data_IF_077000996165
#
_entry.id   IF_077000996165
#
_cell.length_a   1.000
_cell.length_b   1.000
_cell.length_c   1.000
_cell.angle_alpha   90.00
_cell.angle_beta   90.00
_cell.angle_gamma   90.00
#
_symmetry.space_group_name_H-M   'P 1'
#
loop_
_entity.id
_entity.type
_entity.pdbx_description
1 polymer ?
#
# COMPACT_ATOMS: atom_id res chain seq x y z
N UNK A 1 -5.63 -27.97 16.04
CA UNK A 1 -6.35 -28.31 15.16
C UNK A 1 -5.70 -28.37 13.78
N UNK A 2 -6.49 -28.94 12.62
CA UNK A 2 -5.85 -29.83 11.52
C UNK A 2 -5.45 -27.90 10.90
N UNK A 3 -5.62 -27.15 10.73
CA UNK A 3 -5.35 -25.89 10.57
C UNK A 3 -4.04 -25.09 10.45
N UNK A 4 -3.43 -25.59 11.90
CA UNK A 4 -1.99 -25.64 12.61
C UNK A 4 -1.50 -26.64 12.36
N UNK A 5 -1.88 -27.85 12.73
CA UNK A 5 -0.94 -28.93 12.54
C UNK A 5 -0.35 -29.51 11.27
N UNK A 6 -1.37 -29.41 10.40
CA UNK A 6 -1.27 -29.92 9.21
C UNK A 6 -1.00 -28.76 8.05
N UNK A 7 -1.73 -27.83 8.27
CA UNK A 7 -1.66 -26.54 6.90
C UNK A 7 -0.62 -25.44 7.65
N UNK A 8 -0.22 -25.55 9.08
CA UNK A 8 0.68 -24.49 9.22
C UNK A 8 0.53 -23.24 9.19
N UNK A 9 -0.39 -23.04 9.87
CA UNK A 9 -1.53 -21.55 9.82
C UNK A 9 -1.20 -20.87 11.06
N UNK A 10 -0.77 -19.39 10.89
CA UNK A 10 -0.38 -18.78 11.73
C UNK A 10 -2.00 -18.14 12.42
N UNK A 11 -1.94 -17.77 13.52
CA UNK A 11 -3.09 -17.63 14.84
C UNK A 11 -4.00 -16.70 14.10
N UNK A 12 -3.47 -15.51 13.34
CA UNK A 12 -4.33 -14.34 12.71
C UNK A 12 -5.37 -15.22 11.59
N UNK A 13 -4.79 -15.90 10.44
CA UNK A 13 -5.27 -16.60 9.59
C UNK A 13 -6.05 -17.58 10.43
N UNK A 14 -5.68 -18.29 11.11
CA UNK A 14 -6.91 -19.55 11.49
C UNK A 14 -7.97 -18.59 12.11
N UNK A 15 -7.89 -17.67 12.84
CA UNK A 15 -9.14 -16.33 13.10
C UNK A 15 -10.05 -16.06 11.83
N UNK A 16 -9.05 -15.27 10.96
CA UNK A 16 -10.05 -14.79 9.86
C UNK A 16 -10.87 -15.94 9.68
N UNK A 17 -10.90 -17.45 9.10
CA UNK A 17 -11.39 -18.38 8.68
C UNK A 17 -12.55 -18.50 9.62
N UNK A 18 -12.33 -18.80 11.09
CA UNK A 18 -12.78 -18.55 11.89
C UNK A 18 -14.46 -17.88 11.95
N UNK A 19 -13.75 -16.59 11.61
CA UNK A 19 -14.55 -15.51 11.43
C UNK A 19 -15.58 -15.58 10.26
N UNK A 20 -14.79 -16.38 9.13
CA UNK A 20 -15.88 -16.42 8.00
C UNK A 20 -17.10 -17.12 8.46
N UNK A 21 -16.56 -18.62 9.32
CA UNK A 21 -17.23 -19.90 9.65
C UNK A 21 -18.21 -19.36 10.12
N UNK A 22 -18.48 -18.33 11.33
CA UNK A 22 -19.04 -17.84 12.30
C UNK A 22 -20.19 -16.70 11.76
N UNK A 23 -19.89 -16.11 10.49
CA UNK A 23 -20.98 -15.27 10.18
C UNK A 23 -21.64 -15.86 9.15
N UNK A 24 -20.93 -17.10 8.47
CA UNK A 24 -21.80 -18.05 8.20
C UNK A 24 -22.77 -18.88 9.17
N UNK A 25 -22.65 -19.34 9.57
CA UNK A 25 -23.42 -19.89 11.17
C UNK A 25 -24.18 -18.69 11.80
N UNK A 26 -24.00 -17.63 11.37
CA UNK A 26 -25.23 -16.76 12.19
C UNK A 26 -25.97 -16.69 11.09
N UNK A 27 -25.81 -16.48 9.72
CA UNK A 27 -26.75 -16.83 8.41
C UNK A 27 -27.75 -18.08 8.51
N UNK A 28 -27.15 -19.42 8.67
CA UNK A 28 -27.52 -20.48 8.78
C UNK A 28 -28.76 -20.35 9.91
N UNK A 29 -27.95 -19.98 11.20
CA UNK A 29 -29.31 -19.90 12.18
C UNK A 29 -30.41 -19.30 12.12
N UNK A 30 -30.32 -18.35 11.02
CA UNK A 30 -32.06 -17.84 10.91
C UNK A 30 -32.48 -18.22 9.98
N UNK A 31 -31.73 -19.23 8.83
CA UNK A 31 -32.60 -20.00 7.55
C UNK A 31 -32.81 -21.46 8.23
N UNK A 32 -32.41 -21.79 8.65
CA UNK A 32 -32.57 -23.49 9.32
C UNK A 32 -32.50 -22.99 10.85
N UNK A 33 -33.68 -23.03 11.63
CA UNK A 33 -33.33 -23.08 13.09
C UNK A 33 -33.36 -24.41 13.87
N UNK A 34 -33.70 -25.61 12.92
CA UNK A 34 -33.58 -26.69 13.40
C UNK A 34 -31.92 -27.11 13.90
N UNK A 35 -31.28 -26.39 12.67
CA UNK A 35 -29.82 -26.67 13.08
C UNK A 35 -29.01 -25.92 14.08
N UNK A 36 -30.00 -25.09 15.15
CA UNK A 36 -29.41 -24.02 15.89
C UNK A 36 -28.09 -24.45 17.07
N UNK A 37 -28.48 -25.72 17.30
CA UNK A 37 -27.39 -26.29 18.54
C UNK A 37 -26.07 -26.52 17.77
N UNK A 38 -26.02 -26.96 16.29
CA UNK A 38 -24.85 -26.87 15.81
C UNK A 38 -23.64 -25.59 15.34
N UNK A 39 -25.43 -24.70 15.04
CA UNK A 39 -24.62 -22.80 14.97
C UNK A 39 -24.68 -22.59 16.11
N UNK A 40 -24.62 -22.60 17.36
CA UNK A 40 -24.01 -22.14 18.46
C UNK A 40 -22.87 -23.17 19.07
N UNK A 41 -22.78 -24.25 18.48
CA UNK A 41 -21.41 -25.26 18.62
C UNK A 41 -20.15 -24.00 18.11
N UNK A 42 -20.21 -23.79 16.61
CA UNK A 42 -19.45 -22.82 16.46
C UNK A 42 -19.25 -21.62 16.61
N UNK A 43 -20.44 -20.68 17.20
CA UNK A 43 -20.35 -19.69 17.41
C UNK A 43 -19.30 -19.23 18.92
N UNK A 44 -19.49 -20.41 19.76
CA UNK A 44 -19.04 -20.88 20.99
C UNK A 44 -17.53 -21.02 20.94
N UNK A 45 -16.89 -21.09 19.39
CA UNK A 45 -15.52 -21.37 19.21
C UNK A 45 -14.43 -20.36 19.51
N UNK A 46 -13.68 -19.66 20.59
CA UNK A 46 -12.67 -18.66 20.49
C UNK A 46 -11.95 -18.75 19.81
N UNK A 47 -11.67 -17.08 19.39
CA UNK A 47 -10.32 -17.08 19.07
C UNK A 47 -8.92 -16.86 19.46
N UNK A 48 -8.00 -17.46 18.84
CA UNK A 48 -6.26 -17.71 19.46
C UNK A 48 -6.02 -16.32 19.83
N UNK A 49 -5.51 -15.52 21.03
CA UNK A 49 -4.45 -14.59 20.51
C UNK A 49 -3.69 -14.58 19.86
N UNK A 50 -3.42 -13.93 19.12
CA UNK A 50 -2.23 -13.63 18.17
C UNK A 50 -1.14 -12.31 18.87
N UNK A 51 -0.22 -12.35 19.00
CA UNK A 51 0.82 -11.14 19.39
C UNK A 51 0.99 -10.28 17.97
N UNK A 52 0.53 -9.08 18.48
CA UNK A 52 0.59 -7.99 17.28
C UNK A 52 1.83 -8.13 17.16
N UNK A 53 2.51 -7.79 15.83
CA UNK A 53 3.76 -7.10 15.34
C UNK A 53 3.91 -5.59 15.75
N UNK A 54 5.20 -5.51 16.16
CA UNK A 54 5.65 -3.89 16.98
C UNK A 54 5.86 -3.79 14.92
N UNK A 55 5.10 -2.44 15.12
CA UNK A 55 5.25 -1.71 14.09
C UNK A 55 6.51 -1.14 14.03
N UNK A 56 7.22 -1.25 13.50
CA UNK A 56 8.47 -0.03 12.70
C UNK A 56 8.26 0.91 12.02
N UNK A 57 9.17 2.16 12.85
CA UNK A 57 8.83 3.22 11.94
C UNK A 57 10.43 3.66 11.52
N UNK A 58 10.38 4.34 10.53
CA UNK A 58 11.33 4.97 9.73
C UNK A 58 11.54 5.90 10.57
N UNK A 59 12.71 6.19 10.83
CA UNK A 59 13.57 7.47 11.64
C UNK A 59 13.72 8.60 10.43
N UNK A 60 13.89 9.90 10.57
CA UNK A 60 13.88 10.52 9.40
C UNK A 60 15.15 10.24 8.68
N UNK A 61 16.28 9.97 9.22
CA UNK A 61 17.79 9.97 8.60
C UNK A 61 17.39 8.92 8.29
N UNK A 62 16.66 7.63 8.37
CA UNK A 62 16.65 6.81 7.66
C UNK A 62 15.48 6.77 6.21
N UNK A 63 14.77 8.06 6.39
CA UNK A 63 13.72 8.25 5.68
C UNK A 63 14.55 8.85 4.60
N UNK A 64 15.56 10.10 4.95
CA UNK A 64 16.35 10.70 4.06
C UNK A 64 17.64 9.65 3.18
N UNK A 65 17.69 8.97 3.66
CA UNK A 65 18.74 7.71 2.89
C UNK A 65 17.96 6.76 2.38
N UNK A 66 16.31 6.43 2.58
CA UNK A 66 16.06 5.97 1.75
C UNK A 66 15.49 6.43 0.03
N UNK A 67 15.16 7.78 0.76
CA UNK A 67 15.20 9.06 -0.66
C UNK A 67 16.20 8.94 -1.27
N UNK A 68 17.55 8.76 -0.58
CA UNK A 68 18.53 9.01 -1.66
C UNK A 68 18.92 7.65 -2.29
N UNK A 69 18.16 6.84 -2.45
CA UNK A 69 18.99 5.87 -2.98
C UNK A 69 18.09 5.55 -4.49
N UNK A 70 17.09 6.01 -4.90
CA UNK A 70 16.86 6.22 -6.61
C UNK A 70 18.05 7.17 -7.13
N UNK A 71 18.61 6.40 -8.00
CA UNK A 71 19.68 6.78 -9.36
C UNK A 71 19.04 7.88 -10.18
N UNK A 72 18.77 9.37 -9.31
CA UNK A 72 17.84 10.19 -10.37
C UNK A 72 18.63 10.33 -11.76
N UNK A 73 20.13 10.00 -12.82
CA UNK A 73 20.37 9.72 -13.89
C UNK A 73 19.58 9.41 -14.85
N UNK A 74 18.85 8.19 -14.17
CA UNK A 74 17.62 7.00 -14.99
C UNK A 74 16.65 7.47 -14.97
N UNK A 75 15.73 7.32 -16.04
CA UNK A 75 14.51 7.90 -16.02
C UNK A 75 13.60 6.43 -15.01
N UNK A 76 13.51 5.65 -14.79
CA UNK A 76 13.46 4.27 -13.68
C UNK A 76 13.23 5.21 -12.37
N UNK A 77 14.56 5.61 -11.93
CA UNK A 77 15.45 6.07 -10.71
C UNK A 77 14.24 7.31 -10.65
N UNK A 78 13.96 8.36 -11.83
CA UNK A 78 13.27 9.77 -11.51
C UNK A 78 11.64 9.53 -11.21
N UNK A 79 11.02 8.41 -11.78
CA UNK A 79 9.92 7.70 -10.97
C UNK A 79 9.72 7.03 -9.77
N UNK A 80 10.79 5.95 -9.39
CA UNK A 80 10.69 5.99 -8.24
C UNK A 80 10.36 6.70 -7.33
N UNK A 81 11.73 7.82 -7.11
CA UNK A 81 11.71 8.81 -6.38
C UNK A 81 10.72 9.53 -6.32
N UNK A 82 10.06 9.86 -7.31
CA UNK A 82 8.52 10.59 -7.33
C UNK A 82 7.34 9.79 -6.62
N UNK A 83 7.27 8.97 -7.05
CA UNK A 83 6.59 7.62 -6.28
C UNK A 83 6.52 7.60 -4.96
N UNK A 84 7.75 7.49 -4.55
CA UNK A 84 8.26 7.42 -3.02
C UNK A 84 7.90 8.47 -1.93
N UNK A 85 8.53 9.81 -2.87
CA UNK A 85 8.02 11.24 -2.26
C UNK A 85 6.57 11.46 -1.85
N UNK A 86 5.76 10.75 -3.27
CA UNK A 86 4.47 11.11 -2.87
C UNK A 86 3.78 9.98 -2.11
N UNK A 87 4.18 8.70 -1.70
CA UNK A 87 4.20 8.24 -0.50
C UNK A 87 3.92 8.87 0.53
N UNK A 88 5.31 9.33 0.74
CA UNK A 88 5.77 9.69 2.36
C UNK A 88 4.86 11.09 2.56
N UNK A 89 4.32 12.06 1.42
CA UNK A 89 3.98 13.07 1.66
C UNK A 89 2.72 13.23 1.94
N UNK A 90 1.71 12.21 1.01
CA UNK A 90 0.22 11.94 1.33
C UNK A 90 0.03 11.00 2.36
N UNK A 91 0.97 10.01 2.90
CA UNK A 91 0.57 8.77 3.51
C UNK A 91 -0.60 7.94 2.63
N UNK A 92 -0.48 8.21 1.66
CA UNK A 92 -1.54 7.13 0.67
C UNK A 92 -1.06 5.87 0.75
N UNK A 93 -2.11 4.76 1.21
CA UNK A 93 -2.45 3.75 0.50
C UNK A 93 -1.79 3.12 -0.63
N UNK A 94 -0.77 1.96 -0.83
CA UNK A 94 -0.42 1.50 -1.92
C UNK A 94 -1.60 1.33 -2.83
N UNK A 95 -2.31 1.11 -2.50
CA UNK A 95 -3.82 0.86 -3.72
C UNK A 95 -4.13 2.34 -4.23
N UNK A 96 -4.26 3.25 -3.45
CA UNK A 96 -4.38 4.52 -3.89
C UNK A 96 -3.73 4.89 -4.55
N UNK A 97 -2.42 5.10 -4.42
CA UNK A 97 -1.23 4.95 -5.07
C UNK A 97 -1.50 4.44 -6.61
N UNK A 98 -1.54 3.36 -6.82
CA UNK A 98 -1.55 2.41 -7.99
C UNK A 98 -2.44 2.76 -8.88
N UNK A 99 -4.05 3.65 -8.06
CA UNK A 99 -5.08 4.33 -8.80
C UNK A 99 -5.16 5.52 -9.16
N UNK A 100 -3.97 6.31 -9.05
CA UNK A 100 -3.76 7.47 -9.07
C UNK A 100 -3.72 7.60 -11.07
N UNK A 101 -4.63 8.71 -10.91
CA UNK A 101 -4.54 9.24 -13.33
C UNK A 101 -3.75 10.74 -12.51
N UNK A 102 -3.08 10.70 -13.44
CA UNK A 102 -2.45 12.50 -13.94
C UNK A 102 -3.47 13.31 -13.37
N UNK A 103 -4.71 13.13 -14.15
CA UNK A 103 -5.50 14.22 -13.80
C UNK A 103 -5.97 14.26 -11.70
N UNK A 104 -5.11 13.34 -11.39
CA UNK A 104 -5.60 13.45 -9.45
C UNK A 104 -4.31 13.82 -8.87
N UNK A 105 -3.29 14.85 -9.77
CA UNK A 105 -2.02 15.17 -8.98
C UNK A 105 -2.69 16.87 -9.63
N UNK A 106 -2.25 17.51 -8.87
CA UNK A 106 -2.19 18.92 -9.46
C UNK A 106 -0.71 19.73 -8.99
N UNK A 107 0.12 19.80 -9.39
CA UNK A 107 1.39 20.13 -9.10
C UNK A 107 2.17 21.90 -9.02
N UNK A 108 0.70 22.53 -9.56
CA UNK A 108 0.79 24.00 -9.40
C UNK A 108 0.55 24.26 -7.90
N UNK A 109 0.99 26.01 -7.29
CA UNK A 109 0.63 25.84 -6.06
C UNK A 109 -0.94 26.46 -6.18
N UNK A 110 -1.31 25.98 -4.82
CA UNK A 110 -1.39 25.08 -3.66
C UNK A 110 -1.40 23.42 -5.00
N UNK A 111 0.23 22.99 -4.47
CA UNK A 111 -0.13 21.26 -5.03
C UNK A 111 -0.70 20.56 -4.24
N UNK A 112 -1.25 19.49 -4.64
CA UNK A 112 -2.55 18.67 -4.22
C UNK A 112 -2.49 17.55 -5.28
N UNK A 113 -2.78 16.29 -4.19
CA UNK A 113 -3.53 14.88 -4.31
C UNK A 113 -4.49 15.01 -4.24
N UNK A 114 -5.36 14.41 -5.28
CA UNK A 114 -6.80 13.63 -4.75
C UNK A 114 -6.82 12.28 -4.68
N UNK A 115 -7.08 11.98 -3.68
CA UNK A 115 -7.42 10.47 -2.77
C UNK A 115 -8.29 9.92 -2.87
N UNK A 116 -8.30 8.41 -3.42
CA UNK A 116 -10.04 7.75 -3.62
C UNK A 116 -9.87 6.67 -2.66
N UNK A 117 -10.49 7.02 -1.44
CA UNK A 117 -10.37 5.89 -0.71
C UNK A 117 -11.21 5.05 -0.65
N UNK A 118 -11.38 3.86 0.54
CA UNK A 118 -12.69 2.57 1.02
C UNK A 118 -13.53 3.34 1.41
N UNK A 119 -14.66 3.08 0.83
CA UNK A 119 -16.02 3.48 0.80
C UNK A 119 -16.31 4.95 0.06
N UNK A 120 -15.59 5.24 -1.12
CA UNK A 120 -15.75 6.36 -1.46
C UNK A 120 -15.29 7.23 -0.52
N UNK A 121 -14.86 7.55 -0.01
CA UNK A 121 -14.21 8.53 0.82
C UNK A 121 -13.14 9.50 -0.15
N UNK A 122 -13.35 10.48 -0.56
CA UNK A 122 -12.24 11.13 -0.97
C UNK A 122 -11.54 12.10 -0.35
N UNK A 123 -10.35 12.60 -0.03
CA UNK A 123 -9.67 13.56 0.50
C UNK A 123 -8.59 13.79 -0.57
N UNK A 124 -8.33 15.35 -0.27
CA UNK A 124 -7.22 16.24 -0.89
C UNK A 124 -5.80 16.47 0.37
N UNK A 125 -5.28 15.91 -0.33
CA UNK A 125 -3.95 16.16 0.39
C UNK A 125 -3.17 17.01 0.11
N UNK A 126 -2.29 17.97 0.51
CA UNK A 126 -1.33 19.07 0.02
C UNK A 126 0.09 18.29 -0.54
N UNK A 127 0.76 19.19 -1.10
CA UNK A 127 2.33 18.12 -1.25
C UNK A 127 2.86 19.28 -0.39
N UNK A 128 4.11 18.78 -0.45
CA UNK A 128 5.38 19.88 0.00
C UNK A 128 5.88 20.24 -1.69
N UNK A 129 6.32 21.26 -1.43
CA UNK A 129 7.12 21.96 -2.64
C UNK A 129 8.19 20.71 -3.00
N UNK A 130 9.01 20.27 -2.27
CA UNK A 130 9.96 19.29 -3.00
C UNK A 130 9.47 17.72 -3.70
N UNK A 131 8.15 17.57 -2.77
CA UNK A 131 7.70 16.86 -3.92
C UNK A 131 7.07 16.88 -5.07
N UNK A 132 6.25 18.47 -5.12
CA UNK A 132 5.23 18.93 -6.32
C UNK A 132 6.81 18.93 -6.99
N UNK A 133 8.18 19.71 -6.91
CA UNK A 133 8.91 19.94 -7.96
C UNK A 133 9.09 18.54 -8.76
N UNK A 134 9.40 17.63 -7.59
CA UNK A 134 9.78 16.23 -8.78
C UNK A 134 8.71 15.38 -9.60
N UNK A 135 7.28 15.95 -9.26
CA UNK A 135 6.87 15.27 -9.80
C UNK A 135 6.52 16.13 -10.84
N UNK A 136 6.17 17.45 -10.99
CA UNK A 136 6.04 17.70 -12.13
C UNK A 136 7.63 17.72 -12.95
N UNK A 137 8.42 17.45 -12.63
CA UNK A 137 9.71 17.09 -13.76
C UNK A 137 9.26 15.46 -14.29
N UNK A 138 8.60 14.90 -13.48
CA UNK A 138 8.11 13.69 -13.82
C UNK A 138 7.39 13.53 -14.64
N UNK A 139 6.44 14.08 -14.41
CA UNK A 139 4.86 14.55 -15.40
C UNK A 139 5.64 14.75 -16.07
N UNK A 140 6.54 16.27 -16.72
CA UNK A 140 7.33 16.54 -18.08
C UNK A 140 7.79 15.99 -18.51
N UNK A 141 8.86 14.67 -17.81
CA UNK A 141 9.83 14.07 -19.04
C UNK A 141 8.63 12.88 -19.53
N UNK A 142 8.24 12.29 -18.66
CA UNK A 142 7.45 11.24 -19.46
C UNK A 142 5.78 11.60 -19.90
N UNK A 143 5.76 13.42 -20.99
CA UNK A 143 4.63 13.75 -21.96
C UNK A 143 3.53 13.55 -21.26
N UNK A 144 3.17 12.86 -19.43
CA UNK A 144 2.18 12.87 -18.99
C UNK A 144 1.22 14.29 -18.80
N UNK A 145 1.33 15.68 -18.95
CA UNK A 145 0.90 16.94 -19.41
C UNK A 145 0.11 16.98 -20.49
N UNK A 146 0.60 15.82 -21.97
CA UNK A 146 0.03 16.47 -23.23
C UNK A 146 -1.44 16.06 -23.17
N UNK A 147 -2.04 17.05 -24.09
CA UNK A 147 -3.42 16.68 -24.23
C UNK A 147 -4.47 15.21 -24.16
N UNK A 148 -5.36 14.91 -23.97
CA UNK A 148 -6.13 13.05 -23.85
C UNK A 148 -5.25 12.70 -23.01
N UNK A 149 -4.26 12.87 -22.05
CA UNK A 149 -3.49 11.81 -20.95
C UNK A 149 -4.17 12.17 -19.68
N UNK A 150 -4.65 12.59 -19.31
CA UNK A 150 -5.53 13.28 -18.26
C UNK A 150 -6.35 12.02 -17.24
N UNK A 151 -6.39 11.45 -17.87
CA UNK A 151 -6.84 9.75 -16.92
C UNK A 151 -6.09 8.94 -17.18
N UNK A 152 -4.84 8.75 -17.90
CA UNK A 152 -3.50 7.90 -17.79
C UNK A 152 -3.09 7.46 -16.14
N UNK A 153 -2.85 6.23 -16.26
CA UNK A 153 -1.77 6.16 -15.16
C UNK A 153 -0.71 6.74 -14.47
N UNK A 154 -1.19 7.81 -13.16
CA UNK A 154 0.03 8.15 -13.10
C UNK A 154 1.62 7.64 -13.07
N UNK A 155 1.63 6.17 -12.26
CA UNK A 155 2.88 5.73 -12.36
C UNK A 155 2.60 4.46 -13.56
N UNK A 156 3.73 4.02 -14.43
CA UNK A 156 3.41 3.24 -15.07
C UNK A 156 4.72 2.29 -14.91
N UNK A 157 4.69 0.86 -15.02
CA UNK A 157 5.60 -0.09 -15.33
C UNK A 157 6.51 -0.38 -16.44
N UNK A 158 7.80 -0.77 -16.64
CA UNK A 158 8.89 -0.76 -17.62
C UNK A 158 7.92 -1.20 -19.07
N UNK A 159 7.08 -1.96 -19.20
CA UNK A 159 5.88 -2.36 -20.14
C UNK A 159 4.82 -1.13 -20.36
N UNK A 160 4.59 -0.17 -19.80
CA UNK A 160 3.91 0.80 -19.72
C UNK A 160 2.49 0.53 -19.41
N UNK A 161 2.12 -0.61 -18.90
CA UNK A 161 1.39 -0.92 -17.78
C UNK A 161 1.14 -0.43 -16.27
N UNK A 162 0.25 0.36 -15.93
CA UNK A 162 -0.56 0.45 -14.25
C UNK A 162 0.41 -0.36 -13.27
N UNK A 163 0.97 0.49 -12.54
CA UNK A 163 1.86 0.10 -11.73
C UNK A 163 0.94 -0.72 -10.84
N UNK A 164 1.96 -1.97 -10.20
CA UNK A 164 0.64 -2.73 -9.25
C UNK A 164 1.38 -2.82 -7.85
N UNK A 165 0.24 -2.99 -6.63
CA UNK A 165 1.08 -3.74 -5.29
C UNK A 165 2.37 -3.85 -5.24
N UNK A 166 2.37 -5.26 -5.58
CA UNK A 166 3.78 -5.82 -6.00
C UNK A 166 4.62 -5.50 -6.62
N UNK A 167 4.48 -4.10 -7.40
CA UNK A 167 5.80 -3.64 -8.22
C UNK A 167 5.81 -2.41 -7.55
N UNK A 168 5.00 -1.71 -6.46
CA UNK A 168 5.62 -0.49 -5.68
C UNK A 168 6.22 -1.45 -4.08
N UNK A 169 5.76 -2.64 -3.55
CA UNK A 169 6.12 -3.51 -2.55
C UNK A 169 7.99 -3.65 -3.22
N UNK A 170 7.67 -4.23 -4.35
CA UNK A 170 9.96 -4.41 -4.91
C UNK A 170 10.30 -3.27 -4.95
N UNK A 171 9.22 -2.40 -5.29
CA UNK A 171 10.92 -1.21 -5.54
C UNK A 171 10.64 -0.84 -3.76
N UNK A 172 10.18 -0.86 -2.98
CA UNK A 172 10.33 0.03 -2.07
C UNK A 172 11.51 -1.40 -1.33
N UNK A 173 11.08 -2.73 -1.50
CA UNK A 173 12.54 -3.80 -0.96
C UNK A 173 13.44 -3.57 -1.36
N UNK A 174 13.78 -3.44 -2.77
CA UNK A 174 15.19 -2.93 -3.13
C UNK A 174 16.03 -1.73 -3.04
N UNK A 175 15.17 -0.59 -2.63
CA UNK A 175 15.91 0.66 -2.01
C UNK A 175 15.90 0.45 -0.24
N UNK A 176 15.13 -0.38 0.03
CA UNK A 176 15.54 -0.77 1.29
C UNK A 176 16.93 -1.26 1.59
N UNK A 177 17.11 -2.59 0.86
CA UNK A 177 18.28 -3.44 0.96
C UNK A 177 18.73 -2.62 0.32
N UNK A 178 19.06 -1.56 -0.69
CA UNK A 178 20.63 -0.90 -0.99
C UNK A 178 20.52 0.24 0.29
N UNK A 179 19.70 0.44 0.54
CA UNK A 179 19.91 1.57 1.84
C UNK A 179 20.52 0.57 2.99
N UNK A 180 20.81 -0.22 3.31
CA UNK A 180 20.90 -1.36 4.20
C UNK A 180 22.52 -1.85 4.46
N UNK A 181 23.09 -1.48 2.90
CA UNK A 181 24.25 -2.34 2.21
C UNK A 181 24.96 -1.18 2.33
N UNK A 182 24.75 0.24 2.16
CA UNK A 182 25.55 1.94 2.14
C UNK A 182 25.71 2.75 3.06
N UNK A 183 24.92 1.63 4.03
CA UNK A 183 24.51 2.64 5.85
C UNK A 183 24.47 1.19 6.78
N UNK A 184 25.02 1.72 7.88
CA UNK A 184 24.98 0.89 9.49
C UNK A 184 23.17 0.79 9.92
N UNK A 185 22.83 2.03 9.53
CA UNK A 185 21.64 1.85 9.61
C UNK A 185 20.54 0.61 9.53
N UNK A 186 20.18 -0.46 10.15
CA UNK A 186 19.08 -1.50 9.75
C UNK A 186 17.84 -1.06 10.05
N UNK A 187 17.39 -0.50 8.70
CA UNK A 187 16.15 -0.49 8.13
C UNK A 187 15.45 -1.50 8.53
N UNK A 188 14.21 -1.41 8.89
CA UNK A 188 13.00 -2.34 8.92
C UNK A 188 12.82 -3.17 7.67
N UNK A 189 12.68 -4.51 7.58
CA UNK A 189 12.02 -5.22 6.35
C UNK A 189 10.33 -5.05 6.16
N UNK A 190 10.09 -4.95 5.04
CA UNK A 190 8.68 -4.99 4.99
C UNK A 190 8.35 -6.00 4.17
#
# INVERSE_FOLDING_TARGET
SYLESERCYSASSRNQRLATLKSFAKFVQVERPDEMALCQSILSIDGKSSEKPVIQYLSNSQTDVLMGQPDISRPKGRRDLAMLLLLYDSAARVQELCDLKVCDVRVDTPAVVHLFGKGRKNRDVPLTEPCAKVLRRYIQENHLDAPGRSNDPLFVNPQGKKLSRSGVSYVLAKYICQANETTDASMPEI
#
